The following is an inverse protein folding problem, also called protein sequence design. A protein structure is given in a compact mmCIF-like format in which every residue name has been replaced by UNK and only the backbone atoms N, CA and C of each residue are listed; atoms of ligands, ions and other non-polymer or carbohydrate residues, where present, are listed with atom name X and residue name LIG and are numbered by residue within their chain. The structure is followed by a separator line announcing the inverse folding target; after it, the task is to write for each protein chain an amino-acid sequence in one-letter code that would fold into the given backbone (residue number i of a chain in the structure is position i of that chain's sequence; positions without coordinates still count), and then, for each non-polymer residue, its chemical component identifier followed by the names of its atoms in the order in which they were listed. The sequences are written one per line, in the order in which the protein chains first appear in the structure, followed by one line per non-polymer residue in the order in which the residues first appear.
data_IF_996635089646
#
_entry.id   IF_996635089646
#
_cell.length_a   1.000
_cell.length_b   1.000
_cell.length_c   1.000
_cell.angle_alpha   90.00
_cell.angle_beta   90.00
_cell.angle_gamma   90.00
#
_symmetry.space_group_name_H-M   'P 1'
#
loop_
_entity.id
_entity.type
_entity.pdbx_description
1 polymer ?
#
# COMPACT_ATOMS: atom_id res chain seq x y z
N UNK A 1 -5.10 -1.54 12.97
CA UNK A 1 -4.19 -0.93 11.87
C UNK A 1 -2.89 -0.76 12.19
N UNK A 2 -1.48 -0.27 11.74
CA UNK A 2 -0.15 -0.31 11.90
C UNK A 2 -0.37 1.46 12.16
N UNK A 3 -0.04 1.13 12.86
CA UNK A 3 0.87 3.05 13.44
C UNK A 3 2.26 3.12 13.24
N UNK A 4 2.47 3.95 12.81
CA UNK A 4 3.70 4.16 12.10
C UNK A 4 4.48 5.16 13.10
N UNK A 5 3.67 5.76 14.11
CA UNK A 5 3.65 6.91 15.14
C UNK A 5 5.15 7.27 16.09
N UNK A 6 5.26 6.00 16.14
CA UNK A 6 6.29 5.67 16.83
C UNK A 6 7.81 6.06 16.72
N UNK A 7 7.97 6.36 15.45
CA UNK A 7 8.75 6.63 14.64
C UNK A 7 9.14 8.29 14.50
N UNK A 8 7.97 8.71 15.02
CA UNK A 8 7.66 10.62 15.22
C UNK A 8 8.92 10.83 16.49
N UNK A 9 9.19 10.04 17.16
CA UNK A 9 9.86 10.76 18.60
C UNK A 9 11.16 9.56 18.24
N UNK A 10 12.15 9.92 19.05
CA UNK A 10 13.10 9.46 19.46
C UNK A 10 12.95 8.08 19.95
N UNK A 11 13.89 7.59 19.31
CA UNK A 11 13.53 5.85 19.54
C UNK A 11 14.34 5.48 21.12
N UNK A 12 14.04 4.80 22.25
CA UNK A 12 14.41 4.62 23.58
C UNK A 12 15.21 3.56 23.00
N UNK A 13 16.48 4.00 23.93
CA UNK A 13 17.93 2.44 23.96
C UNK A 13 17.21 1.71 23.38
N UNK A 14 17.81 0.73 22.50
CA UNK A 14 17.37 -0.45 22.37
C UNK A 14 17.36 -1.94 22.95
N UNK A 15 16.50 -2.63 23.06
CA UNK A 15 16.22 -3.68 24.19
C UNK A 15 17.61 -4.67 24.05
N UNK A 16 18.25 -5.34 24.65
CA UNK A 16 18.94 -6.31 24.85
C UNK A 16 17.98 -7.39 24.69
N UNK A 17 18.54 -8.47 23.84
CA UNK A 17 17.77 -9.74 23.76
C UNK A 17 18.97 -10.70 23.54
N UNK A 18 19.11 -12.25 24.03
CA UNK A 18 19.82 -13.30 23.43
C UNK A 18 19.19 -13.56 21.76
N UNK A 19 20.66 -13.84 21.33
CA UNK A 19 20.84 -13.50 20.00
C UNK A 19 19.53 -14.56 19.21
N UNK A 20 19.85 -15.67 19.99
CA UNK A 20 18.70 -16.62 19.85
C UNK A 20 17.31 -16.60 19.34
N UNK A 21 16.73 -15.99 20.52
CA UNK A 21 15.49 -15.02 20.99
C UNK A 21 15.21 -14.55 19.53
N UNK A 22 16.31 -13.35 18.70
CA UNK A 22 15.95 -12.35 18.29
C UNK A 22 15.85 -12.98 17.24
N UNK A 23 16.75 -13.78 16.66
CA UNK A 23 16.73 -14.75 15.17
C UNK A 23 15.13 -15.29 15.00
N UNK A 24 14.73 -16.05 16.13
CA UNK A 24 13.61 -16.75 16.48
C UNK A 24 12.32 -16.11 15.76
N UNK A 25 12.30 -14.48 16.38
CA UNK A 25 11.38 -13.48 16.22
C UNK A 25 11.47 -12.96 14.72
N UNK A 26 12.60 -12.78 14.37
CA UNK A 26 12.92 -11.96 13.03
C UNK A 26 12.11 -13.49 11.98
N UNK A 27 12.69 -14.66 12.68
CA UNK A 27 12.42 -15.96 11.36
C UNK A 27 10.56 -15.94 11.15
N UNK A 28 10.06 -15.69 12.58
CA UNK A 28 8.64 -15.26 12.50
C UNK A 28 7.85 -14.49 11.48
N UNK A 29 8.88 -13.13 11.78
CA UNK A 29 8.44 -11.89 10.92
C UNK A 29 8.40 -12.28 9.13
N UNK A 30 9.11 -12.96 8.83
CA UNK A 30 9.82 -13.02 7.00
C UNK A 30 9.37 -14.37 6.93
N UNK A 31 8.66 -15.68 7.87
CA UNK A 31 7.95 -16.61 7.57
C UNK A 31 6.40 -16.42 6.99
N UNK A 32 5.92 -15.12 7.68
CA UNK A 32 4.50 -14.82 7.77
C UNK A 32 4.73 -14.30 6.56
N UNK A 33 5.44 -13.35 6.11
CA UNK A 33 5.64 -12.53 4.97
C UNK A 33 5.70 -13.66 3.74
N UNK A 34 6.45 -14.14 3.61
CA UNK A 34 6.73 -15.34 2.70
C UNK A 34 5.58 -15.93 2.42
N UNK A 35 4.43 -16.18 3.30
CA UNK A 35 2.95 -16.79 3.23
C UNK A 35 2.17 -16.24 2.70
N UNK A 36 2.45 -14.70 2.52
CA UNK A 36 1.51 -13.51 2.08
C UNK A 36 0.94 -13.14 3.24
N UNK A 37 0.94 -13.56 5.01
CA UNK A 37 0.33 -12.81 5.91
C UNK A 37 0.57 -11.77 6.04
N UNK A 38 0.54 -10.90 5.17
CA UNK A 38 1.48 -9.73 5.78
C UNK A 38 0.66 -8.71 6.85
N UNK A 39 -0.86 -8.67 6.94
CA UNK A 39 -1.01 -7.98 8.17
C UNK A 39 -0.25 -9.04 9.41
N UNK A 40 -0.48 -9.88 9.45
CA UNK A 40 0.46 -10.72 10.75
C UNK A 40 1.48 -10.82 11.03
N UNK A 41 2.39 -10.43 9.76
CA UNK A 41 3.62 -10.65 9.76
C UNK A 41 4.12 -8.31 10.25
N UNK A 42 3.22 -7.54 9.61
CA UNK A 42 3.61 -6.16 10.05
C UNK A 42 3.17 -5.94 11.60
N UNK A 43 2.45 -6.42 12.43
CA UNK A 43 1.71 -6.54 13.61
C UNK A 43 3.11 -7.14 13.84
N UNK A 44 3.63 -8.84 13.78
CA UNK A 44 4.52 -8.98 14.74
C UNK A 44 6.24 -8.25 14.62
N UNK A 45 6.44 -7.52 13.19
CA UNK A 45 7.31 -6.23 13.51
C UNK A 45 7.16 -5.39 14.06
N UNK A 46 5.57 -4.82 14.33
CA UNK A 46 5.55 -3.65 14.97
C UNK A 46 5.61 -3.92 16.63
N UNK A 47 5.16 -5.20 16.68
CA UNK A 47 5.35 -5.67 17.88
C UNK A 47 7.05 -5.75 18.58
N UNK A 48 8.00 -5.99 17.66
CA UNK A 48 9.54 -5.73 17.91
C UNK A 48 9.75 -4.87 17.98
N UNK A 49 9.37 -3.71 17.30
CA UNK A 49 9.66 -1.98 17.30
C UNK A 49 9.70 -1.63 19.02
N UNK A 50 7.76 -1.84 18.98
CA UNK A 50 7.01 -1.44 20.56
C UNK A 50 8.10 -2.02 21.82
N UNK A 51 8.69 -3.46 21.76
CA UNK A 51 9.47 -3.79 22.88
C UNK A 51 10.86 -3.43 22.38
N UNK A 52 10.81 -2.41 21.95
CA UNK A 52 12.64 -1.55 21.89
C UNK A 52 13.72 -2.62 21.09
N UNK A 53 12.99 -3.42 20.31
CA UNK A 53 14.37 -4.26 19.07
C UNK A 53 13.63 -3.43 17.56
N UNK A 54 14.81 -2.82 17.45
CA UNK A 54 14.90 -1.90 16.14
C UNK A 54 15.36 -2.75 15.36
N UNK A 55 15.19 -3.83 14.61
CA UNK A 55 15.78 -4.23 13.25
C UNK A 55 15.28 -4.14 11.82
N UNK A 56 16.02 -3.52 11.16
CA UNK A 56 15.88 -3.08 10.13
C UNK A 56 15.79 -3.86 8.38
N UNK A 57 15.99 -5.20 9.12
CA UNK A 57 15.35 -6.31 8.50
C UNK A 57 13.92 -6.50 8.31
N UNK A 58 13.58 -6.00 9.17
CA UNK A 58 11.40 -6.05 9.30
C UNK A 58 10.89 -4.74 9.10
N UNK A 59 11.78 -4.29 8.67
CA UNK A 59 11.30 -2.65 8.05
C UNK A 59 10.63 -2.77 6.98
N UNK A 60 11.15 -3.31 6.12
CA UNK A 60 10.46 -3.20 4.66
C UNK A 60 8.82 -3.90 4.65
N UNK A 61 9.17 -4.91 5.76
CA UNK A 61 7.72 -5.52 5.95
C UNK A 61 6.51 -5.06 6.98
N UNK A 62 7.11 -4.08 7.88
CA UNK A 62 6.40 -3.47 8.09
C UNK A 62 5.64 -2.42 7.40
N UNK A 63 6.48 -1.29 7.04
CA UNK A 63 6.06 -0.38 5.87
C UNK A 63 4.91 -1.03 4.92
N UNK A 64 5.32 -2.31 4.37
CA UNK A 64 3.84 -2.46 3.21
C UNK A 64 3.30 -3.52 3.92
N UNK A 65 3.20 -3.58 4.95
CA UNK A 65 2.16 -4.14 6.21
C UNK A 65 1.24 -2.80 6.27
N UNK A 66 1.62 -1.68 6.48
CA UNK A 66 0.73 -0.32 6.85
C UNK A 66 0.74 0.21 5.22
N UNK A 67 0.84 -0.18 4.20
CA UNK A 67 0.35 0.31 3.07
C UNK A 67 -0.86 -0.53 2.71
N UNK A 68 -0.43 -1.99 2.65
CA UNK A 68 -1.86 -2.77 2.47
C UNK A 68 -2.79 -2.80 3.22
N UNK A 69 -2.62 -1.69 4.15
CA UNK A 69 -3.65 -1.95 5.24
C UNK A 69 -4.60 -0.26 4.68
N UNK A 70 -3.36 0.88 4.29
CA UNK A 70 -3.69 2.39 4.25
C UNK A 70 -4.05 2.37 2.56
N UNK A 71 -4.03 1.81 2.38
CA UNK A 71 -3.44 2.41 0.89
C UNK A 71 -2.44 3.09 0.30
N UNK A 72 -2.91 4.17 -0.66
CA UNK A 72 -1.86 5.01 -1.62
C UNK A 72 -1.91 6.40 -0.36
N UNK A 73 -3.06 6.63 0.54
CA UNK A 73 -3.28 7.68 1.04
C UNK A 73 -1.62 7.80 2.33
N UNK A 74 -1.01 6.67 2.32
CA UNK A 74 -0.30 6.34 3.39
C UNK A 74 1.19 6.56 3.13
N UNK A 75 1.19 6.45 1.79
CA UNK A 75 2.64 6.57 0.98
C UNK A 75 3.56 8.10 1.16
N UNK A 76 3.60 9.06 2.19
CA UNK A 76 4.05 9.83 2.40
C UNK A 76 4.25 9.42 3.57
N UNK A 77 3.61 9.31 4.52
CA UNK A 77 3.99 8.78 6.03
C UNK A 77 5.34 7.87 5.99
N UNK A 78 4.49 6.59 4.88
CA UNK A 78 5.79 5.38 4.37
C UNK A 78 6.89 5.83 4.29
N UNK A 79 7.11 6.53 3.44
CA UNK A 79 8.44 7.37 2.59
C UNK A 79 9.14 8.20 4.11
N UNK A 80 8.35 9.41 4.91
CA UNK A 80 8.98 9.73 5.21
C UNK A 80 9.47 9.14 6.90
N UNK A 81 8.66 7.67 7.21
CA UNK A 81 9.29 7.21 8.24
C UNK A 81 10.58 6.27 7.97
N UNK A 82 10.52 5.69 6.48
CA UNK A 82 11.71 5.22 6.02
C UNK A 82 12.84 6.03 6.08
N UNK A 83 12.60 7.21 6.02
CA UNK A 83 13.33 8.35 5.93
C UNK A 83 14.39 8.62 7.41
N UNK A 84 13.41 8.63 8.25
CA UNK A 84 13.65 9.05 9.32
C UNK A 84 14.33 7.93 9.64
N UNK A 85 14.08 6.64 10.13
CA UNK A 85 15.24 5.66 10.21
C UNK A 85 16.67 5.86 10.12
N UNK A 86 16.56 6.59 8.49
CA UNK A 86 18.06 6.32 8.14
C UNK A 86 18.87 7.76 8.51
N UNK A 87 18.04 8.94 8.66
CA UNK A 87 18.43 9.93 9.77
C UNK A 87 18.57 9.90 10.68
N UNK A 88 17.59 10.00 11.42
CA UNK A 88 17.42 10.38 13.10
C UNK A 88 17.43 8.92 13.61
N UNK A 89 17.15 7.90 13.50
CA UNK A 89 17.45 6.85 13.88
C UNK A 89 18.65 5.77 13.69
N UNK A 90 19.18 5.95 13.00
CA UNK A 90 20.45 5.08 12.67
C UNK A 90 21.25 4.47 13.36
N UNK A 91 21.73 5.00 14.18
CA UNK A 91 22.48 4.79 15.57
C UNK A 91 21.79 3.45 16.39
N UNK A 92 20.24 3.48 16.84
CA UNK A 92 19.95 3.15 17.19
C UNK A 92 18.87 1.63 16.34
N UNK A 93 19.65 1.43 15.57
CA UNK A 93 18.82 0.31 14.53
C UNK A 93 19.75 -0.92 15.12
N UNK A 94 19.49 -1.92 14.82
CA UNK A 94 20.13 -3.23 14.35
C UNK A 94 20.16 -3.81 12.84
N UNK A 95 20.52 -4.94 12.68
CA UNK A 95 21.79 -5.32 13.38
C UNK A 95 23.14 -4.32 13.08
N UNK A 96 23.99 -4.19 13.82
CA UNK A 96 25.19 -3.34 13.61
C UNK A 96 26.22 -3.64 12.86
N UNK A 97 26.53 -5.02 12.20
CA UNK A 97 27.22 -5.62 10.94
C UNK A 97 26.01 -5.32 9.84
N UNK A 98 26.79 -5.32 8.37
CA UNK A 98 25.90 -4.84 7.51
C UNK A 98 24.92 -4.31 7.33
N UNK A 99 24.66 -3.45 8.47
CA UNK A 99 23.36 -3.00 8.45
C UNK A 99 22.60 -2.06 7.43
N UNK A 100 23.95 -1.16 6.54
CA UNK A 100 23.55 -0.71 5.19
C UNK A 100 23.24 -1.71 3.97
N UNK A 101 24.02 -3.28 3.82
CA UNK A 101 23.18 -4.20 3.13
C UNK A 101 22.00 -4.65 3.40
N UNK A 102 21.32 -4.63 4.61
CA UNK A 102 19.90 -4.82 5.63
C UNK A 102 19.08 -3.93 4.90
N UNK A 103 19.46 -2.95 5.02
CA UNK A 103 18.36 -1.56 4.55
C UNK A 103 18.22 -1.99 2.94
N UNK A 104 19.32 -2.05 2.02
CA UNK A 104 19.23 -2.25 0.77
C UNK A 104 18.38 -3.20 0.46
N UNK A 105 18.40 -4.06 1.13
CA UNK A 105 17.78 -5.69 1.16
C UNK A 105 16.08 -5.38 1.33
N UNK A 106 15.77 -4.39 2.73
CA UNK A 106 14.67 -4.10 3.01
C UNK A 106 13.60 -3.42 2.22
N UNK A 107 14.02 -2.29 1.85
CA UNK A 107 13.76 -1.61 0.98
C UNK A 107 13.96 -1.48 -0.41
N UNK A 108 14.65 -2.40 -0.83
CA UNK A 108 14.28 -3.14 -2.43
C UNK A 108 13.17 -3.96 -1.90
N UNK A 109 13.17 -4.83 -1.27
CA UNK A 109 11.93 -5.49 -1.30
C UNK A 109 10.76 -5.01 -0.98
N UNK A 110 10.58 -3.98 -0.28
CA UNK A 110 9.58 -3.30 0.02
C UNK A 110 8.94 -2.65 -1.52
N UNK A 111 9.97 -1.80 -2.47
CA UNK A 111 9.68 -1.58 -3.42
C UNK A 111 9.16 -2.35 -4.76
N UNK A 112 9.56 -3.53 -4.42
CA UNK A 112 9.56 -4.64 -5.71
C UNK A 112 8.18 -5.09 -5.52
N UNK A 113 7.53 -5.45 -3.55
CA UNK A 113 6.16 -5.53 -3.43
C UNK A 113 5.17 -5.07 -3.87
N UNK A 114 5.43 -3.66 -3.50
CA UNK A 114 4.33 -2.52 -4.17
C UNK A 114 4.12 -2.60 -5.43
N UNK A 115 5.10 -2.69 -6.16
CA UNK A 115 5.12 -2.21 -7.49
C UNK A 115 4.67 -3.37 -8.20
N UNK A 116 4.66 -5.04 -7.62
CA UNK A 116 4.41 -6.00 -8.15
C UNK A 116 2.42 -5.57 -7.56
N UNK A 117 2.30 -5.11 -6.64
CA UNK A 117 1.00 -4.67 -5.99
C UNK A 117 -0.01 -4.01 -6.83
N UNK A 118 0.57 -2.76 -7.19
CA UNK A 118 0.65 -2.23 -8.17
C UNK A 118 -0.21 -2.93 -9.87
N UNK A 119 0.90 -3.57 -10.08
CA UNK A 119 0.78 -3.80 -11.40
C UNK A 119 -0.29 -5.18 -11.42
N UNK A 120 -0.03 -5.80 -10.43
CA UNK A 120 -1.47 -7.31 -10.56
C UNK A 120 -3.11 -6.44 -9.87
N UNK A 121 -3.08 -5.44 -9.18
CA UNK A 121 -4.26 -4.64 -9.11
C UNK A 121 -4.82 -4.37 -10.31
N UNK A 122 -3.58 -3.62 -11.38
CA UNK A 122 -4.35 -2.93 -12.40
C UNK A 122 -4.86 -3.67 -13.54
N UNK A 123 -4.10 -5.40 -13.58
CA UNK A 123 -4.19 -6.06 -14.26
C UNK A 123 -5.51 -7.13 -14.16
N UNK A 124 -5.59 -7.45 -12.65
CA UNK A 124 -6.16 -8.81 -12.22
C UNK A 124 -7.24 -8.55 -11.09
N UNK A 125 -7.47 -7.48 -10.63
CA UNK A 125 -8.40 -6.97 -9.89
C UNK A 125 -8.32 -5.36 -9.84
N UNK A 126 -9.71 -5.07 -11.28
CA UNK A 126 -10.06 -3.97 -11.41
C UNK A 126 -10.60 -2.96 -10.41
N UNK A 127 -11.33 -3.67 -9.09
CA UNK A 127 -12.22 -3.22 -8.14
C UNK A 127 -11.15 -2.88 -6.82
N UNK A 128 -10.19 -3.58 -6.69
CA UNK A 128 -8.85 -2.95 -5.82
C UNK A 128 -8.14 -1.99 -6.34
N UNK A 129 -8.18 -1.91 -7.73
CA UNK A 129 -7.22 -0.75 -8.30
C UNK A 129 -8.37 0.35 -8.24
N UNK A 130 -9.71 0.44 -8.65
CA UNK A 130 -10.97 1.28 -8.42
C UNK A 130 -10.82 1.77 -7.01
N UNK A 131 -10.23 0.97 -5.85
CA UNK A 131 -10.24 1.54 -4.33
C UNK A 131 -8.86 1.74 -4.33
N UNK A 132 -7.80 1.18 -4.91
CA UNK A 132 -6.45 2.29 -4.72
C UNK A 132 -6.24 3.31 -4.96
N UNK A 133 -7.34 4.00 -6.20
CA UNK A 133 -7.35 5.30 -6.59
C UNK A 133 -7.91 5.89 -6.30
N UNK A 134 -8.95 5.58 -5.72
CA UNK A 134 -10.19 6.75 -5.32
C UNK A 134 -9.88 7.66 -4.29
N UNK A 135 -8.52 7.69 -3.21
CA UNK A 135 -8.15 8.15 -2.30
C UNK A 135 -7.00 8.64 -2.54
N UNK A 136 -6.56 8.11 -3.86
CA UNK A 136 -5.23 9.28 -4.44
C UNK A 136 -5.52 10.82 -5.54
N UNK A 137 -5.68 11.48 -4.42
CA UNK A 137 -5.80 13.05 -4.63
C UNK A 137 -4.30 13.58 -5.51
N UNK A 138 -4.69 14.66 -6.10
CA UNK A 138 -3.09 15.36 -6.66
C UNK A 138 -2.29 15.67 -5.43
N UNK A 139 -2.82 16.39 -4.42
CA UNK A 139 -2.28 16.80 -3.19
C UNK A 139 -1.38 15.34 -2.75
N UNK A 140 -2.25 14.39 -1.90
CA UNK A 140 -1.77 13.20 -1.84
C UNK A 140 -0.23 12.60 -2.79
N UNK A 141 -0.58 12.62 -4.12
CA UNK A 141 0.49 12.47 -4.95
C UNK A 141 2.13 13.44 -4.97
N UNK A 142 1.66 14.81 -4.79
CA UNK A 142 2.37 15.57 -4.12
C UNK A 142 3.57 15.02 -2.90
N UNK A 143 3.17 14.96 -1.82
CA UNK A 143 3.35 14.62 -0.90
C UNK A 143 4.21 13.39 -0.71
N UNK A 144 3.80 12.61 -1.20
CA UNK A 144 4.64 11.11 -1.45
C UNK A 144 5.30 11.29 -2.38
N UNK A 145 5.60 12.07 -3.68
CA UNK A 145 6.64 12.43 -4.35
C UNK A 145 7.91 12.95 -3.85
N UNK A 146 7.35 14.08 -2.78
CA UNK A 146 8.27 14.84 -2.28
C UNK A 146 8.82 14.03 -1.01
N UNK A 147 8.11 12.81 -0.41
CA UNK A 147 8.88 12.19 0.45
C UNK A 147 9.58 11.12 0.01
N UNK A 148 9.33 10.40 -0.74
CA UNK A 148 9.98 10.28 -2.01
C UNK A 148 11.42 10.12 -2.60
N UNK A 149 11.71 11.55 -2.55
CA UNK A 149 12.69 11.96 -3.40
C UNK A 149 13.67 12.30 -1.99
N UNK A 150 13.09 12.92 -0.80
CA UNK A 150 14.23 12.66 0.31
C UNK A 150 14.56 11.63 0.31
N UNK A 151 13.89 10.57 0.71
CA UNK A 151 14.33 9.36 0.86
C UNK A 151 15.11 8.71 -0.15
N UNK A 152 14.85 8.78 -1.57
CA UNK A 152 15.67 8.52 -2.34
C UNK A 152 17.28 9.43 -2.48
N UNK A 153 17.43 10.60 -1.72
CA UNK A 153 18.53 11.80 -1.21
C UNK A 153 19.29 11.03 -0.51
N UNK A 154 19.04 10.54 0.63
CA UNK A 154 19.32 9.77 2.00
C UNK A 154 19.84 8.61 1.52
N UNK A 155 19.19 7.60 0.71
CA UNK A 155 19.92 6.24 -0.01
C UNK A 155 20.99 6.59 -0.33
N UNK A 156 21.33 7.55 -1.70
CA UNK A 156 22.37 8.09 -1.97
C UNK A 156 23.61 8.82 -1.26
N UNK A 157 22.92 8.71 0.07
CA UNK A 157 24.27 9.29 0.75
C UNK A 157 24.48 8.73 1.95
N UNK A 158 23.65 7.34 2.40
CA UNK A 158 24.27 6.02 2.80
C UNK A 158 24.72 4.78 2.34
N UNK A 159 24.26 4.84 0.88
CA UNK A 159 24.15 3.34 0.53
C UNK A 159 25.44 3.87 -0.97
N UNK A 160 26.56 3.69 -1.16
CA UNK A 160 27.49 3.32 -1.66
C UNK A 160 27.25 2.59 -3.21
N UNK A 161 26.76 1.27 -3.24
CA UNK A 161 26.01 0.73 -4.68
C UNK A 161 25.00 -0.20 -3.49
N UNK A 162 23.53 -0.02 -4.38
CA UNK A 162 22.92 -0.50 -4.05
C UNK A 162 21.41 -1.01 -4.47
N UNK A 163 20.76 -2.13 -4.49
CA UNK A 163 19.41 -2.48 -5.59
C UNK A 163 18.58 -1.45 -5.18
N UNK A 164 18.67 -1.18 -3.82
CA UNK A 164 17.42 -0.52 -3.28
C UNK A 164 16.51 0.58 -4.43
N UNK A 165 18.05 1.69 -4.33
CA UNK A 165 18.02 2.92 -5.74
C UNK A 165 17.11 2.63 -6.50
N UNK A 166 17.74 1.52 -7.24
CA UNK A 166 17.01 1.38 -8.49
C UNK A 166 15.64 0.85 -8.85
N UNK A 167 15.64 0.44 -7.30
CA UNK A 167 13.33 -0.21 -7.69
C UNK A 167 12.72 0.78 -7.02
N UNK A 168 13.66 2.07 -5.94
CA UNK A 168 12.74 2.80 -5.43
C UNK A 168 12.59 3.52 -6.40
N UNK A 169 13.48 4.08 -6.90
CA UNK A 169 13.61 4.47 -8.76
C UNK A 169 12.51 4.29 -9.90
N UNK A 170 12.38 2.55 -9.96
CA UNK A 170 11.20 2.29 -10.71
C UNK A 170 9.77 2.76 -10.17
N UNK A 171 9.96 2.38 -8.63
CA UNK A 171 8.47 2.55 -7.86
C UNK A 171 8.43 4.06 -8.19
N UNK A 172 8.82 5.25 -7.89
CA UNK A 172 8.85 6.66 -8.19
C UNK A 172 8.44 7.06 -10.20
N UNK A 173 9.17 5.95 -10.77
CA UNK A 173 8.24 6.35 -12.38
C UNK A 173 6.82 5.75 -12.33
N UNK A 174 6.85 4.72 -11.37
CA UNK A 174 5.35 3.88 -11.50
C UNK A 174 4.14 5.03 -11.44
N UNK A 175 4.06 5.36 -9.87
CA UNK A 175 3.76 5.99 -9.06
C UNK A 175 3.36 7.84 -9.87
N UNK A 176 4.11 7.93 -10.91
CA UNK A 176 4.12 9.36 -11.55
C UNK A 176 2.99 8.67 -12.80
N UNK A 177 2.87 7.64 -13.35
CA UNK A 177 2.24 7.28 -14.11
C UNK A 177 0.89 6.75 -13.58
N UNK A 178 0.60 6.48 -12.46
CA UNK A 178 -0.55 6.68 -12.18
C UNK A 178 -1.92 7.83 -12.26
N UNK A 179 -2.93 7.44 -12.28
CA UNK A 179 -4.08 8.50 -12.50
C UNK A 179 -4.65 9.07 -11.44
N UNK A 180 -4.46 10.44 -11.19
CA UNK A 180 -4.88 11.05 -10.08
C UNK A 180 -6.32 11.50 -10.04
N UNK A 181 -7.13 11.13 -9.22
CA UNK A 181 -8.31 11.57 -9.39
C UNK A 181 -8.57 13.24 -9.02
N UNK A 182 -9.15 13.57 -10.17
CA UNK A 182 -9.32 15.09 -10.03
C UNK A 182 -10.51 15.30 -9.18
N UNK A 183 -9.97 15.96 -7.86
CA UNK A 183 -12.04 16.30 -7.62
C UNK A 183 -13.13 17.08 -8.69
N UNK A 184 -13.91 16.60 -8.74
CA UNK A 184 -15.29 16.68 -9.62
C UNK A 184 -15.39 18.20 -9.96
N UNK A 185 -15.14 18.83 -10.80
CA UNK A 185 -15.19 20.53 -10.60
C UNK A 185 -16.80 20.62 -10.43
N UNK A 186 -16.58 21.75 -8.53
CA UNK A 186 -18.12 22.10 -8.37
C UNK A 186 -19.56 21.85 -9.31
N UNK A 187 -20.68 21.67 -8.91
CA UNK A 187 -21.46 21.44 -9.99
C UNK A 187 -21.46 22.88 -10.75
N UNK A 188 -21.70 23.43 -11.72
CA UNK A 188 -22.41 24.73 -12.39
C UNK A 188 -23.21 25.54 -11.07
N UNK A 189 -22.79 26.50 -10.45
CA UNK A 189 -23.68 26.84 -9.78
C UNK A 189 -24.86 27.51 -10.48
N UNK A 190 -26.37 26.52 -10.88
CA UNK A 190 -27.15 26.69 -11.48
C UNK A 190 -27.68 28.26 -10.79
N UNK A 191 -27.05 29.10 -11.60
CA UNK A 191 -27.95 30.66 -11.46
C UNK A 191 -29.63 30.73 -11.77
N UNK A 192 -29.87 30.16 -10.52
CA UNK A 192 -31.41 30.75 -10.16
C UNK A 192 -31.75 31.78 -10.97
N UNK A 193 -32.51 31.67 -12.28
CA UNK A 193 -33.22 33.07 -13.17
C UNK A 193 -34.32 32.73 -12.15
N UNK A 194 -34.37 33.58 -11.30
CA UNK A 194 -35.22 34.19 -10.64
C UNK A 194 -36.19 35.47 -11.31
N UNK A 195 -36.68 34.65 -12.74
CA UNK A 195 -37.74 35.16 -13.61
C UNK A 195 -39.14 35.16 -13.00
N UNK A 196 -39.36 36.51 -12.24
CA UNK A 196 -40.44 36.66 -12.04
C UNK A 196 -41.90 35.75 -12.61
N UNK A 197 -42.62 34.57 -11.68
CA UNK A 197 -43.85 34.45 -12.51
C UNK A 197 -44.76 35.31 -11.93
N UNK A 198 -45.09 36.71 -11.99
CA UNK A 198 -46.45 36.86 -11.93
C UNK A 198 -47.64 36.40 -13.00
N UNK A 199 -48.67 36.19 -12.42
CA UNK A 199 -49.69 35.63 -12.95
C UNK A 199 -50.42 35.40 -14.14
N UNK A 200 -50.72 33.99 -14.25
CA UNK A 200 -52.67 34.27 -14.94
C UNK A 200 -53.33 32.59 -14.52
N UNK A 201 -54.30 32.88 -14.10
CA UNK A 201 -55.13 31.63 -13.44
C UNK A 201 -55.64 31.04 -14.70
N UNK A 202 -56.47 30.21 -14.60
CA UNK A 202 -57.53 29.77 -14.81
C UNK A 202 -57.42 28.07 -15.91
N UNK A 203 -57.96 27.31 -15.14
CA UNK A 203 -58.63 26.26 -16.07
C UNK A 203 -58.08 25.15 -17.02
N UNK A 204 -58.35 23.97 -16.59
CA UNK A 204 -59.78 22.99 -17.16
C UNK A 204 -59.45 21.76 -16.90
N UNK A 205 -59.99 20.85 -16.37
CA UNK A 205 -60.64 19.63 -16.89
C UNK A 205 -59.77 18.46 -17.30
N UNK A 206 -59.74 17.22 -17.40
CA UNK A 206 -60.21 16.23 -17.75
C UNK A 206 -58.83 15.13 -18.32
N UNK A 207 -59.15 14.22 -17.22
CA UNK A 207 -59.75 12.87 -17.75
C UNK A 207 -58.58 12.23 -17.68
N UNK A 208 -58.46 10.44 -17.15
CA UNK A 208 -58.28 9.29 -17.36
C UNK A 208 -57.03 8.24 -17.30
N UNK A 209 -56.87 7.71 -16.15
CA UNK A 209 -56.57 6.40 -16.28
C UNK A 209 -55.31 5.73 -17.62
N UNK A 210 -54.32 5.34 -17.00
CA UNK A 210 -54.21 3.56 -17.78
C UNK A 210 -53.13 3.19 -16.45
N UNK A 211 -53.68 2.06 -16.01
CA UNK A 211 -52.94 0.97 -14.95
C UNK A 211 -52.00 0.39 -15.55
N UNK A 212 -51.36 -0.36 -14.79
CA UNK A 212 -49.90 -1.13 -14.47
C UNK A 212 -49.62 -2.04 -15.30
N UNK A 213 -48.63 -2.53 -15.90
CA UNK A 213 -48.64 -3.85 -15.72
C UNK A 213 -47.21 -4.57 -16.53
N UNK A 214 -45.99 -4.29 -16.59
CA UNK A 214 -45.38 -5.53 -17.41
C UNK A 214 -43.96 -5.69 -16.31
N UNK A 215 -44.15 -6.99 -15.93
CA UNK A 215 -42.76 -7.31 -14.75
C UNK A 215 -42.64 -8.45 -15.38
N UNK A 216 -41.42 -8.41 -15.98
CA UNK A 216 -40.66 -9.46 -17.10
C UNK A 216 -39.33 -10.08 -15.74
N UNK A 217 -39.53 -11.24 -15.89
CA UNK A 217 -38.68 -12.10 -14.96
C UNK A 217 -37.44 -12.03 -15.53
N UNK A 218 -36.51 -12.00 -14.36
CA UNK A 218 -34.69 -12.42 -14.15
C UNK A 218 -34.78 -13.57 -14.45
N UNK A 219 -34.14 -14.15 -15.37
CA UNK A 219 -33.45 -15.38 -15.03
C UNK A 219 -32.02 -15.39 -14.82
N UNK A 220 -32.01 -16.47 -13.55
CA UNK A 220 -31.01 -16.72 -12.90
C UNK A 220 -29.95 -17.56 -13.96
N UNK A 221 -29.08 -16.93 -14.10
CA UNK A 221 -27.41 -17.85 -14.60
C UNK A 221 -26.90 -18.43 -13.60
N UNK A 222 -27.31 -19.60 -13.55
CA UNK A 222 -26.13 -19.91 -12.68
C UNK A 222 -24.82 -20.66 -13.46
N UNK A 223 -23.73 -19.88 -12.76
CA UNK A 223 -22.36 -20.32 -13.38
C UNK A 223 -22.33 -21.66 -12.34
N UNK A 224 -21.48 -22.76 -13.14
CA UNK A 224 -21.00 -23.85 -12.86
C UNK A 224 -19.56 -23.64 -12.24
N UNK A 225 -19.01 -24.36 -11.73
CA UNK A 225 -17.61 -24.52 -11.07
C UNK A 225 -17.15 -25.16 -12.22
N UNK A 226 -15.96 -24.65 -12.55
CA UNK A 226 -15.32 -24.89 -13.17
C UNK A 226 -13.71 -25.66 -12.43
N UNK A 227 -13.71 -26.84 -12.87
CA UNK A 227 -12.55 -27.91 -11.72
C UNK A 227 -11.33 -27.26 -12.41
N UNK A 228 -10.60 -26.76 -11.60
CA UNK A 228 -8.70 -26.75 -12.31
C UNK A 228 -8.06 -27.71 -11.61
N UNK A 229 -7.66 -28.86 -12.38
CA UNK A 229 -6.86 -30.07 -12.13
C UNK A 229 -5.35 -29.04 -12.69
N UNK A 230 -4.45 -29.07 -11.74
CA UNK A 230 -3.35 -28.09 -11.69
C UNK A 230 -2.40 -29.12 -10.94
N UNK A 231 -1.80 -29.83 -12.36
CA UNK A 231 -0.91 -31.40 -12.32
C UNK A 231 0.78 -30.42 -11.68
N UNK A 232 0.50 -31.05 -10.99
CA UNK A 232 2.13 -31.43 -9.55
C UNK A 232 3.06 -31.74 -10.78
N UNK A 233 4.05 -30.84 -11.64
CA UNK A 233 5.30 -30.83 -11.91
C UNK A 233 6.15 -30.95 -11.38
N UNK A 234 6.55 -32.10 -11.64
CA UNK A 234 8.65 -32.42 -10.67
C UNK A 234 9.11 -31.78 -10.47
N UNK A 235 9.60 -31.18 -9.47
CA UNK A 235 11.60 -30.80 -9.19
C UNK A 235 12.62 -31.70 -9.56
N UNK A 236 13.33 -31.42 -9.73
CA UNK A 236 14.55 -32.20 -10.14
C UNK A 236 15.63 -32.21 -8.56
N UNK A 237 15.94 -33.15 -8.55
CA UNK A 237 16.53 -33.52 -6.92
C UNK A 237 18.13 -33.11 -7.12
N UNK A 238 18.44 -32.44 -6.16
CA UNK A 238 20.16 -31.42 -6.34
C UNK A 238 20.58 -32.61 -6.04
N UNK A 239 21.77 -33.23 -6.81
CA UNK A 239 22.57 -34.97 -6.65
C UNK A 239 23.51 -34.16 -5.48
N UNK A 240 23.60 -35.10 -4.19
CA UNK A 240 25.24 -34.76 -3.41
C UNK A 240 26.24 -35.33 -4.38
N UNK A 241 27.39 -34.24 -4.21
CA UNK A 241 28.71 -35.58 -4.64
C UNK A 241 29.66 -35.05 -3.25
N UNK A 242 30.81 -35.81 -3.12
CA UNK A 242 31.42 -36.80 -1.41
C UNK A 242 32.28 -35.39 -1.15
#
# INVERSE_FOLDING_TARGET
MIDLGFLDAPLSPPAALPTADLDAALDQVVSLAERNQFASAGQAAAQLWNAHIYDVRTLGILLYAAFAEQGMAALDTLFAAASRVITEHWSSVGPAASKERHLDGALRWLATCMISHFRFSQKLNPSEWQKLLRDWEKADQARAFAALRTLSSHLDSLLSSGQARGSVAQLHKLLRELPTTQPDPPPPLEKHNIRAQSADAARDDGGADSDPSDVLPLESVKMKPQDQNVDAASLPSAGRSP
#
